data_IF_381831775177
#
_entry.id   IF_381831775177
#
_cell.length_a   1.000
_cell.length_b   1.000
_cell.length_c   1.000
_cell.angle_alpha   90.00
_cell.angle_beta   90.00
_cell.angle_gamma   90.00
#
_symmetry.space_group_name_H-M   'P 1'
#
loop_
_entity.id
_entity.type
_entity.pdbx_description
1 polymer ?
#
# COMPACT_ATOMS: atom_id res chain seq x y z
N UNK A 1 13.21 27.93 15.34
CA UNK A 1 13.58 27.23 16.74
C UNK A 1 12.76 26.26 17.14
N UNK A 2 11.52 26.10 17.90
CA UNK A 2 10.81 25.35 18.41
C UNK A 2 9.20 25.34 17.51
N UNK A 3 9.17 26.18 16.63
CA UNK A 3 7.98 25.83 16.06
C UNK A 3 8.00 25.31 14.72
N UNK A 4 9.20 25.33 14.18
CA UNK A 4 9.43 24.74 12.54
C UNK A 4 9.24 23.25 12.70
N UNK A 5 10.13 22.65 13.68
CA UNK A 5 10.30 21.10 14.05
C UNK A 5 8.99 20.64 14.76
N UNK A 6 8.24 21.17 14.78
CA UNK A 6 6.74 20.31 15.01
C UNK A 6 6.04 20.88 13.36
N UNK A 7 6.14 21.65 12.68
CA UNK A 7 5.26 21.77 11.51
C UNK A 7 5.77 20.98 10.40
N UNK A 8 7.26 20.48 10.39
CA UNK A 8 7.90 19.46 9.61
C UNK A 8 7.36 17.93 10.29
N UNK A 9 7.87 17.87 11.56
CA UNK A 9 7.63 16.42 11.97
C UNK A 9 5.93 15.96 11.82
N UNK A 10 5.03 16.76 11.77
CA UNK A 10 3.38 16.87 11.39
C UNK A 10 3.16 16.55 9.57
N UNK A 11 4.00 17.04 9.03
CA UNK A 11 3.95 17.26 7.48
C UNK A 11 4.51 15.89 7.24
N UNK A 12 6.02 15.11 7.83
CA UNK A 12 6.46 14.08 7.21
C UNK A 12 5.50 13.18 7.85
N UNK A 13 5.02 12.92 8.80
CA UNK A 13 4.31 11.78 9.70
C UNK A 13 3.22 11.72 9.07
N UNK A 14 2.32 12.57 8.53
CA UNK A 14 1.31 12.51 7.69
C UNK A 14 1.17 12.31 6.49
N UNK A 15 2.44 12.51 5.60
CA UNK A 15 2.55 12.02 4.43
C UNK A 15 3.43 10.89 3.95
N UNK A 16 3.79 9.84 5.27
CA UNK A 16 4.77 8.88 5.66
C UNK A 16 3.51 7.84 5.70
N UNK A 17 2.03 8.28 6.50
CA UNK A 17 1.23 7.93 7.24
C UNK A 17 0.15 7.65 6.35
N UNK A 18 0.19 8.53 5.13
CA UNK A 18 -0.42 8.24 4.08
C UNK A 18 0.23 7.12 3.06
N UNK A 19 1.42 7.52 2.70
CA UNK A 19 1.84 6.26 1.82
C UNK A 19 1.77 4.77 2.30
N UNK A 20 2.16 5.12 3.34
CA UNK A 20 1.84 3.49 3.75
C UNK A 20 0.97 2.75 4.20
N UNK A 21 0.10 4.22 4.24
CA UNK A 21 -1.35 3.38 4.24
C UNK A 21 -2.31 2.83 2.94
N UNK A 22 -1.74 4.04 2.15
CA UNK A 22 -1.83 3.74 0.40
C UNK A 22 -1.80 2.04 0.03
N UNK A 23 -0.35 2.16 0.20
CA UNK A 23 0.36 0.46 -0.06
C UNK A 23 0.06 -0.59 0.78
N UNK A 24 -0.69 -0.41 1.84
CA UNK A 24 -0.73 -1.44 2.34
C UNK A 24 -2.96 -1.15 2.65
N UNK A 25 -3.65 -0.98 2.02
CA UNK A 25 -4.75 -0.84 1.30
C UNK A 25 -4.36 -1.40 -0.05
N UNK A 26 -3.36 -1.42 -0.94
CA UNK A 26 -2.94 -2.10 -2.60
C UNK A 26 -3.19 -3.24 -1.88
N UNK A 27 -1.98 -3.96 -0.83
CA UNK A 27 -2.06 -4.89 -0.64
C UNK A 27 -2.83 -5.48 -0.42
N UNK A 28 -3.52 -5.11 1.06
CA UNK A 28 -5.09 -6.03 1.52
C UNK A 28 -6.37 -6.21 0.39
N UNK A 29 -5.90 -4.83 -0.54
CA UNK A 29 -7.20 -5.12 -1.83
C UNK A 29 -7.20 -6.19 -2.53
N UNK A 30 -5.43 -6.74 -3.10
CA UNK A 30 -4.98 -7.91 -4.19
C UNK A 30 -4.87 -8.93 -2.96
N UNK A 31 -4.71 -9.27 -1.83
CA UNK A 31 -5.21 -9.95 -0.96
C UNK A 31 -6.50 -10.73 -0.85
N UNK A 32 -7.64 -9.58 -1.34
CA UNK A 32 -8.97 -10.07 -0.96
C UNK A 32 -9.19 -10.64 -2.27
N UNK A 33 -9.15 -9.71 -3.19
CA UNK A 33 -9.04 -10.47 -5.02
C UNK A 33 -8.69 -12.04 -4.87
N UNK A 34 -7.63 -11.82 -4.56
CA UNK A 34 -7.10 -13.59 -4.81
C UNK A 34 -8.02 -14.30 -4.00
N UNK A 35 -8.49 -14.26 -2.71
CA UNK A 35 -9.26 -15.47 -1.97
C UNK A 35 -10.72 -15.18 -2.56
N UNK A 36 -11.06 -14.31 -3.34
CA UNK A 36 -12.37 -14.76 -3.80
C UNK A 36 -12.25 -15.22 -5.89
N UNK A 37 -10.66 -15.45 -5.87
CA UNK A 37 -11.01 -16.14 -6.98
C UNK A 37 -10.07 -15.70 -8.12
N UNK A 38 -9.86 -14.46 -7.72
CA UNK A 38 -9.28 -13.42 -9.57
C UNK A 38 -8.00 -13.64 -9.87
N UNK A 39 -7.86 -14.02 -11.06
CA UNK A 39 -6.58 -14.21 -11.35
C UNK A 39 -5.47 -13.24 -10.96
N UNK A 40 -4.60 -14.06 -10.88
CA UNK A 40 -3.59 -12.80 -10.80
C UNK A 40 -2.93 -11.82 -12.07
N UNK A 41 -3.25 -11.77 -13.11
CA UNK A 41 -3.28 -10.61 -14.27
C UNK A 41 -3.68 -9.91 -13.83
N UNK A 42 -5.37 -10.00 -13.63
CA UNK A 42 -6.38 -8.77 -13.11
C UNK A 42 -5.66 -8.43 -12.04
N UNK A 43 -5.82 -8.55 -11.43
CA UNK A 43 -5.01 -8.27 -9.80
C UNK A 43 -4.14 -7.29 -10.45
N UNK A 44 -2.79 -7.94 -11.00
CA UNK A 44 -1.94 -6.95 -11.29
C UNK A 44 -2.33 -5.70 -12.18
N UNK A 45 -3.12 -6.00 -13.31
CA UNK A 45 -4.13 -4.61 -13.99
C UNK A 45 -4.77 -4.11 -13.15
N UNK A 46 -5.41 -4.25 -11.97
CA UNK A 46 -6.37 -3.45 -11.19
C UNK A 46 -5.35 -2.63 -10.00
N UNK A 47 -4.41 -3.39 -9.41
CA UNK A 47 -3.75 -3.14 -8.02
C UNK A 47 -2.68 -2.48 -8.46
N UNK A 48 -1.99 -2.70 -9.65
CA UNK A 48 -0.28 -2.17 -10.16
C UNK A 48 0.63 -3.12 -9.47
N UNK A 49 0.45 -3.57 -8.90
CA UNK A 49 1.53 -4.76 -8.62
C UNK A 49 2.39 -5.32 -9.00
N UNK A 50 3.57 -5.83 -8.89
CA UNK A 50 4.13 -7.53 -9.91
C UNK A 50 3.57 -8.47 -9.18
N UNK A 51 3.90 -9.25 -10.24
CA UNK A 51 3.74 -11.01 -10.25
C UNK A 51 4.20 -11.06 -8.84
N UNK A 52 5.59 -10.51 -8.13
CA UNK A 52 6.66 -10.88 -7.44
C UNK A 52 6.46 -10.39 -5.72
N UNK A 53 5.28 -8.90 -5.99
CA UNK A 53 4.49 -8.76 -4.88
C UNK A 53 3.37 -9.63 -4.75
N UNK A 54 2.42 -10.03 -5.66
CA UNK A 54 1.12 -10.31 -5.20
C UNK A 54 1.91 -11.97 -4.91
N UNK A 55 2.79 -12.62 -5.42
CA UNK A 55 3.19 -13.86 -4.63
C UNK A 55 3.71 -13.91 -2.93
N UNK A 56 4.65 -12.55 -3.09
CA UNK A 56 4.26 -11.95 -1.36
C UNK A 56 2.80 -12.12 -0.53
N UNK A 57 2.43 -11.90 -1.51
CA UNK A 57 1.16 -11.79 -0.81
C UNK A 57 0.15 -13.20 -0.42
N UNK A 58 0.68 -14.09 -1.14
CA UNK A 58 -0.25 -15.54 -0.74
C UNK A 58 0.91 -16.40 0.24
N UNK A 59 1.93 -15.54 0.68
CA UNK A 59 2.38 -16.99 1.26
C UNK A 59 2.10 -16.62 3.31
#
# INVERSE_FOLDING_TARGET
GRQEGRQEGRQEGRQEGIQLGEAKALKEMARKMMLNGMDQQSIMDVTGLSKDELAQLSH
#
